data_IF_693312515416
#
_entry.id   IF_693312515416
#
_cell.length_a   1.000
_cell.length_b   1.000
_cell.length_c   1.000
_cell.angle_alpha   90.00
_cell.angle_beta   90.00
_cell.angle_gamma   90.00
#
_symmetry.space_group_name_H-M   'P 1'
#
loop_
_entity.id
_entity.type
_entity.pdbx_description
1 polymer ?
#
# COMPACT_ATOMS: atom_id res chain seq x y z
N UNK A 1 14.29 -16.12 49.11
CA UNK A 1 14.48 -17.20 48.18
C UNK A 1 13.33 -16.15 46.91
N UNK A 2 13.36 -15.10 46.53
CA UNK A 2 12.61 -14.00 45.75
C UNK A 2 13.39 -13.40 44.99
N UNK A 3 14.32 -14.10 43.85
CA UNK A 3 15.29 -13.38 42.81
C UNK A 3 15.77 -13.73 41.50
N UNK A 4 14.71 -15.18 41.43
CA UNK A 4 15.10 -15.31 40.25
C UNK A 4 14.08 -15.05 38.84
N UNK A 5 13.41 -14.53 39.14
CA UNK A 5 11.71 -14.74 38.16
C UNK A 5 12.10 -12.78 37.33
N UNK A 6 12.68 -11.98 37.14
CA UNK A 6 12.61 -10.84 36.88
C UNK A 6 13.99 -10.65 35.86
N UNK A 7 14.81 -11.38 35.60
CA UNK A 7 15.90 -11.39 34.24
C UNK A 7 15.18 -12.28 33.03
N UNK A 8 14.25 -12.55 33.19
CA UNK A 8 14.07 -13.25 31.90
C UNK A 8 13.00 -12.19 30.84
N UNK A 9 12.48 -10.99 31.33
CA UNK A 9 11.45 -9.86 30.60
C UNK A 9 12.77 -9.06 29.90
N UNK A 10 13.68 -8.50 29.65
CA UNK A 10 14.41 -8.28 29.20
C UNK A 10 15.90 -8.68 28.33
N UNK A 11 15.68 -8.98 27.44
CA UNK A 11 16.60 -8.97 25.76
C UNK A 11 15.53 -9.48 25.02
N UNK A 12 14.46 -8.78 24.46
CA UNK A 12 13.82 -8.74 23.00
C UNK A 12 14.08 -7.37 22.45
N UNK A 13 15.25 -6.94 22.40
CA UNK A 13 15.93 -6.15 21.60
C UNK A 13 14.62 -5.58 20.50
N UNK A 14 13.56 -4.63 20.32
CA UNK A 14 12.65 -4.62 19.44
C UNK A 14 14.16 -4.40 18.35
N UNK A 15 13.30 -5.25 17.51
CA UNK A 15 14.71 -4.82 16.01
C UNK A 15 14.18 -3.67 15.44
N UNK A 16 15.68 -2.05 15.70
CA UNK A 16 14.87 -0.75 14.78
C UNK A 16 14.87 -0.80 13.25
N UNK A 17 14.44 -0.07 13.18
CA UNK A 17 14.43 0.07 11.56
C UNK A 17 15.27 0.35 10.71
N UNK A 18 16.41 0.93 11.51
CA UNK A 18 17.77 0.73 11.12
C UNK A 18 18.35 -0.55 11.01
N UNK A 19 18.40 -1.92 11.96
CA UNK A 19 18.44 -2.87 11.92
C UNK A 19 17.98 -3.82 10.55
N UNK A 20 16.50 -3.25 10.97
CA UNK A 20 15.75 -4.34 9.47
C UNK A 20 16.26 -3.77 8.28
N UNK A 21 16.76 -2.37 8.16
CA UNK A 21 17.38 -1.79 6.58
C UNK A 21 18.76 -2.32 6.13
N UNK A 22 19.46 -2.83 7.62
CA UNK A 22 20.94 -3.46 7.06
C UNK A 22 20.52 -4.64 7.08
N UNK A 23 19.55 -5.10 7.71
CA UNK A 23 19.14 -6.84 7.17
C UNK A 23 19.10 -7.07 6.19
N UNK A 24 17.63 -6.57 5.56
CA UNK A 24 17.54 -6.34 4.41
C UNK A 24 18.22 -5.94 3.38
N UNK A 25 19.17 -4.95 3.11
CA UNK A 25 20.32 -5.03 2.66
C UNK A 25 21.31 -6.63 2.76
N UNK A 26 21.70 -6.96 3.48
CA UNK A 26 22.59 -7.90 3.99
C UNK A 26 22.04 -9.40 3.40
N UNK A 27 20.66 -9.11 3.12
CA UNK A 27 20.12 -10.40 2.49
C UNK A 27 20.25 -10.40 0.70
N UNK A 28 21.25 -9.42 0.54
CA UNK A 28 21.36 -9.94 -1.12
C UNK A 28 20.57 -9.34 -1.72
N UNK A 29 20.57 -9.67 -3.18
CA UNK A 29 20.20 -9.20 -4.73
C UNK A 29 18.37 -9.21 -4.01
N UNK A 30 17.39 -9.39 -3.78
CA UNK A 30 16.07 -9.93 -3.57
C UNK A 30 15.32 -10.25 -2.30
N UNK A 31 14.78 -9.72 -1.90
CA UNK A 31 13.94 -9.62 -0.67
C UNK A 31 12.50 -9.68 -1.14
N UNK A 32 11.88 -11.13 -0.82
CA UNK A 32 10.70 -11.51 -0.66
C UNK A 32 9.81 -10.80 0.44
N UNK A 33 8.14 -10.65 0.06
CA UNK A 33 7.83 -10.46 0.94
C UNK A 33 7.19 -10.49 2.22
N UNK A 34 7.32 -11.83 2.18
CA UNK A 34 7.41 -13.01 3.18
C UNK A 34 8.32 -12.78 4.11
N UNK A 35 9.85 -12.66 3.88
CA UNK A 35 10.66 -12.64 4.49
C UNK A 35 10.48 -11.51 5.00
N UNK A 36 10.81 -10.43 4.71
CA UNK A 36 10.02 -8.84 5.13
C UNK A 36 9.22 -9.04 5.62
N UNK A 37 7.85 -9.39 5.39
CA UNK A 37 6.72 -9.27 6.56
C UNK A 37 7.24 -9.90 7.88
N UNK A 38 8.25 -10.85 7.96
CA UNK A 38 8.70 -11.45 8.98
C UNK A 38 9.45 -10.69 9.57
N UNK A 39 10.23 -10.20 8.93
CA UNK A 39 11.44 -8.94 10.05
C UNK A 39 10.35 -7.62 10.36
N UNK A 40 9.77 -6.81 9.47
CA UNK A 40 8.58 -5.93 10.08
C UNK A 40 7.45 -6.45 11.20
N UNK A 41 7.34 -7.72 11.32
CA UNK A 41 6.78 -8.27 12.60
C UNK A 41 7.09 -7.45 14.16
N UNK A 42 6.14 -6.83 14.85
CA UNK A 42 7.15 -6.43 15.55
C UNK A 42 8.45 -5.38 15.87
N UNK A 43 8.91 -5.03 14.82
CA UNK A 43 10.21 -3.88 14.83
C UNK A 43 9.39 -3.00 15.21
N UNK A 44 10.53 -2.06 15.73
CA UNK A 44 10.17 -0.45 15.98
C UNK A 44 10.84 0.24 14.84
N UNK A 45 9.30 1.27 13.66
CA UNK A 45 9.85 2.08 12.83
C UNK A 45 11.03 2.84 13.44
N UNK A 46 10.91 3.61 14.79
CA UNK A 46 11.15 4.93 15.06
C UNK A 46 10.63 5.72 14.88
N UNK A 47 9.37 5.48 14.00
CA UNK A 47 8.53 6.65 13.97
C UNK A 47 7.12 7.19 14.99
N UNK A 48 6.85 8.35 15.11
CA UNK A 48 6.06 8.40 15.74
C UNK A 48 4.45 8.58 15.00
N UNK A 49 3.25 8.18 15.24
CA UNK A 49 2.01 8.25 14.64
C UNK A 49 1.35 9.72 14.76
N UNK A 50 0.99 10.17 13.46
CA UNK A 50 0.71 11.81 13.92
C UNK A 50 -1.11 11.75 13.20
N UNK A 51 -1.61 11.99 14.40
CA UNK A 51 -3.44 11.96 14.39
C UNK A 51 -3.87 12.99 13.93
N UNK A 52 -3.08 14.35 13.71
CA UNK A 52 -4.03 15.62 13.42
C UNK A 52 -5.05 16.11 14.36
N UNK A 53 -5.76 17.10 13.75
CA UNK A 53 -7.35 17.70 14.76
C UNK A 53 -7.85 16.25 14.96
N UNK A 54 -8.75 16.63 16.13
CA UNK A 54 -10.09 15.66 16.45
C UNK A 54 -10.83 15.99 15.33
N UNK A 55 -11.44 16.76 15.25
CA UNK A 55 -12.06 17.48 14.05
C UNK A 55 -12.22 16.72 12.68
N UNK A 56 -10.82 17.13 12.14
CA UNK A 56 -10.37 16.35 10.66
C UNK A 56 -10.63 14.84 10.62
N UNK A 57 -10.09 14.31 11.69
CA UNK A 57 -10.12 13.24 11.99
C UNK A 57 -11.86 12.21 12.04
N UNK A 58 -12.41 13.47 12.70
CA UNK A 58 -14.14 12.24 12.85
C UNK A 58 -14.40 12.32 11.17
N UNK A 59 -14.72 14.03 11.13
CA UNK A 59 -15.18 14.52 9.57
C UNK A 59 -14.97 12.98 8.26
N UNK A 60 -13.10 13.10 8.48
CA UNK A 60 -12.45 12.53 7.16
C UNK A 60 -13.12 10.97 7.49
N UNK A 61 -13.24 10.38 8.66
CA UNK A 61 -13.25 8.89 8.77
C UNK A 61 -15.29 9.14 8.96
N UNK A 62 -15.87 9.99 8.70
CA UNK A 62 -17.40 9.77 8.92
C UNK A 62 -17.63 9.94 7.42
N UNK A 63 -16.86 10.33 6.19
CA UNK A 63 -16.53 10.40 4.49
C UNK A 63 -16.37 9.47 4.07
N UNK A 64 -14.88 8.61 5.06
CA UNK A 64 -14.47 7.59 4.52
C UNK A 64 -15.67 6.48 4.53
N UNK A 65 -16.03 6.22 5.38
CA UNK A 65 -17.25 5.33 5.83
C UNK A 65 -18.17 5.58 4.93
N UNK A 66 -19.16 6.47 4.57
CA UNK A 66 -20.26 6.80 3.61
C UNK A 66 -19.85 6.89 2.32
N UNK A 67 -18.87 7.31 1.57
CA UNK A 67 -18.36 7.04 0.23
C UNK A 67 -17.72 5.71 0.10
N UNK A 68 -17.20 5.16 1.04
CA UNK A 68 -16.47 3.24 1.04
C UNK A 68 -17.88 2.83 0.81
N UNK A 69 -18.51 2.84 1.79
CA UNK A 69 -19.99 2.03 2.31
C UNK A 69 -20.87 2.32 0.75
N UNK A 70 -21.29 3.19 0.64
CA UNK A 70 -22.16 3.54 -0.97
C UNK A 70 -21.31 3.34 -2.09
N UNK A 71 -20.38 3.23 -2.18
CA UNK A 71 -19.55 2.63 -3.48
C UNK A 71 -19.51 1.00 -3.22
N UNK A 72 -19.40 0.69 -2.50
CA UNK A 72 -19.22 -0.43 -2.16
C UNK A 72 -20.96 -1.61 -2.81
N UNK A 73 -21.52 -0.77 -2.15
CA UNK A 73 -23.13 -1.44 -2.99
C UNK A 73 -23.32 -1.26 -4.18
N UNK A 74 -22.58 0.10 -4.46
CA UNK A 74 -23.41 0.32 -5.81
C UNK A 74 -22.09 -0.37 -7.36
N UNK A 75 -20.99 -0.88 -6.78
CA UNK A 75 -20.06 -1.18 -7.25
C UNK A 75 -20.34 -3.10 -6.86
N UNK A 76 -21.15 -3.63 -6.55
CA UNK A 76 -21.38 -5.12 -5.90
C UNK A 76 -21.43 -5.83 -7.29
N UNK A 77 -23.15 -5.40 -8.02
CA UNK A 77 -22.84 -6.29 -9.28
C UNK A 77 -21.54 -6.18 -10.31
N UNK A 78 -21.28 -4.92 -10.65
CA UNK A 78 -20.38 -4.97 -11.64
C UNK A 78 -18.88 -5.45 -11.41
N UNK A 79 -18.48 -5.23 -9.67
CA UNK A 79 -17.31 -6.30 -9.28
C UNK A 79 -17.59 -7.77 -9.36
N UNK A 80 -19.02 -8.42 -9.04
CA UNK A 80 -19.28 -9.88 -9.52
C UNK A 80 -18.90 -10.24 -10.92
N UNK A 81 -19.56 -9.11 -11.84
CA UNK A 81 -19.38 -9.34 -13.34
C UNK A 81 -17.70 -9.23 -13.74
N UNK A 82 -16.79 -8.52 -13.21
CA UNK A 82 -15.72 -8.85 -13.52
C UNK A 82 -14.72 -9.73 -12.67
N UNK A 83 -15.25 -10.35 -11.94
CA UNK A 83 -14.98 -11.28 -10.96
C UNK A 83 -15.17 -12.66 -11.53
N UNK A 84 -16.23 -12.80 -12.51
CA UNK A 84 -16.74 -14.23 -13.56
C UNK A 84 -15.69 -14.09 -14.85
N UNK A 85 -15.69 -12.76 -15.11
CA UNK A 85 -14.56 -12.11 -16.40
C UNK A 85 -13.01 -12.57 -16.19
N UNK A 86 -12.61 -12.37 -15.07
CA UNK A 86 -11.51 -12.44 -14.76
C UNK A 86 -11.01 -14.06 -13.98
N UNK A 87 -12.09 -14.72 -14.01
CA UNK A 87 -11.98 -16.36 -13.58
C UNK A 87 -11.74 -17.01 -14.88
N UNK A 88 -13.34 -16.83 -16.27
CA UNK A 88 -12.78 -17.13 -17.82
C UNK A 88 -11.07 -16.52 -18.08
N UNK A 89 -10.88 -15.63 -18.39
CA UNK A 89 -9.79 -15.18 -19.13
C UNK A 89 -8.66 -15.56 -18.21
N UNK A 90 -8.70 -15.77 -17.09
CA UNK A 90 -7.25 -16.66 -16.23
C UNK A 90 -7.79 -17.55 -14.94
N UNK A 91 -8.00 -18.81 -15.72
CA UNK A 91 -8.62 -19.84 -14.63
C UNK A 91 -6.95 -20.20 -13.53
N UNK A 92 -7.87 -20.88 -12.78
CA UNK A 92 -6.55 -21.27 -11.45
C UNK A 92 -6.34 -20.64 -10.62
N UNK A 93 -6.65 -19.27 -9.99
CA UNK A 93 -6.94 -18.45 -8.99
C UNK A 93 -8.06 -18.04 -8.92
N UNK A 94 -7.99 -17.88 -7.61
CA UNK A 94 -9.25 -16.63 -7.19
C UNK A 94 -9.37 -15.17 -8.14
N UNK A 95 -10.47 -14.79 -8.18
CA UNK A 95 -10.45 -13.05 -9.13
C UNK A 95 -9.91 -11.82 -7.78
N UNK A 96 -10.27 -12.53 -6.63
CA UNK A 96 -9.86 -11.31 -6.03
C UNK A 96 -8.40 -12.13 -5.03
N UNK A 97 -7.45 -10.90 -5.43
CA UNK A 97 -6.23 -11.12 -4.53
C UNK A 97 -5.73 -10.05 -3.54
N UNK A 98 -4.83 -11.08 -2.41
CA UNK A 98 -4.84 -10.16 -1.44
C UNK A 98 -3.30 -10.28 -1.05
N UNK A 99 -2.78 -8.89 -0.89
CA UNK A 99 -1.56 -8.65 -0.74
C UNK A 99 -1.07 -7.88 1.07
N UNK A 100 -0.11 -8.36 1.76
CA UNK A 100 0.34 -7.79 3.06
C UNK A 100 1.04 -6.22 2.50
N UNK A 101 0.68 -5.41 3.36
CA UNK A 101 1.25 -3.70 3.08
C UNK A 101 1.55 -3.62 4.39
N UNK A 102 2.39 -2.08 4.52
CA UNK A 102 2.65 -1.58 5.51
C UNK A 102 1.72 -0.39 5.96
N UNK A 103 1.21 -0.50 7.17
CA UNK A 103 -0.18 0.88 7.69
C UNK A 103 0.67 1.98 8.31
N UNK A 104 -0.47 2.58 8.90
CA UNK A 104 0.60 3.59 9.66
C UNK A 104 1.06 2.58 11.31
N UNK A 105 2.52 2.88 11.33
CA UNK A 105 2.68 2.65 12.91
C UNK A 105 1.76 2.87 14.13
N UNK A 106 1.85 2.06 14.88
CA UNK A 106 1.28 2.03 16.14
C UNK A 106 1.94 3.06 16.68
N UNK A 107 1.02 3.30 17.95
CA UNK A 107 1.09 4.35 19.40
C UNK A 107 2.48 3.99 19.47
N UNK A 108 3.04 2.52 19.87
CA UNK A 108 4.76 2.04 20.69
C UNK A 108 5.60 2.29 19.35
N UNK A 109 5.41 2.70 18.40
CA UNK A 109 6.02 3.07 17.29
C UNK A 109 6.36 1.55 16.27
N UNK A 110 5.86 0.16 16.63
CA UNK A 110 5.76 -0.59 15.94
C UNK A 110 4.76 -0.84 14.47
N UNK A 111 5.27 -1.82 13.60
CA UNK A 111 5.12 -1.56 12.13
C UNK A 111 3.59 -2.17 12.43
N UNK A 112 2.67 -1.10 11.66
CA UNK A 112 0.95 -2.07 11.23
C UNK A 112 0.95 -2.52 10.11
N UNK A 113 0.91 -4.25 10.14
CA UNK A 113 0.35 -4.93 8.70
C UNK A 113 -0.36 -5.05 8.22
N UNK A 114 -1.03 -5.12 7.35
CA UNK A 114 -2.88 -5.50 7.36
C UNK A 114 -2.57 -6.21 5.54
N UNK A 115 -3.81 -6.74 5.40
CA UNK A 115 -3.72 -7.40 3.60
C UNK A 115 -4.84 -6.28 2.94
N UNK A 116 -4.23 -5.95 1.72
CA UNK A 116 -5.52 -5.27 0.81
C UNK A 116 -5.97 -6.16 0.41
N UNK A 117 -7.12 -5.94 -0.53
CA UNK A 117 -7.50 -6.56 -1.49
C UNK A 117 -7.82 -5.88 -2.43
N UNK A 118 -7.58 -6.80 -4.03
CA UNK A 118 -7.68 -6.13 -5.08
C UNK A 118 -8.56 -7.02 -5.91
N UNK A 119 -8.91 -6.51 -7.16
CA UNK A 119 -9.17 -7.53 -8.35
C UNK A 119 -7.58 -8.16 -9.02
N UNK A 120 -7.74 -9.09 -9.07
CA UNK A 120 -6.58 -10.15 -9.63
C UNK A 120 -6.36 -9.66 -11.08
N UNK A 121 -5.49 -9.48 -11.05
CA UNK A 121 -5.15 -8.25 -12.67
C UNK A 121 -3.67 -9.05 -13.68
N UNK A 122 -2.95 -9.92 -12.94
CA UNK A 122 -1.99 -10.60 -13.10
C UNK A 122 -2.47 -12.45 -13.21
N UNK A 123 -1.51 -12.97 -14.09
CA UNK A 123 -1.55 -14.36 -13.71
C UNK A 123 -1.47 -15.21 -12.40
N UNK A 124 -1.85 -16.40 -11.97
CA UNK A 124 -1.96 -16.70 -10.84
C UNK A 124 -0.37 -17.35 -10.47
N UNK A 125 1.17 -17.15 -11.44
CA UNK A 125 2.05 -17.26 -10.74
C UNK A 125 2.86 -16.21 -10.85
N UNK A 126 2.33 -14.91 -10.91
CA UNK A 126 2.84 -13.42 -11.00
C UNK A 126 4.08 -13.48 -10.13
N UNK A 127 3.83 -13.29 -8.65
CA UNK A 127 4.65 -13.25 -7.48
C UNK A 127 6.30 -14.49 -7.87
N UNK A 128 5.98 -15.73 -8.44
CA UNK A 128 7.08 -16.34 -8.74
C UNK A 128 7.99 -15.69 -10.04
N UNK A 129 7.25 -15.03 -10.79
CA UNK A 129 8.10 -14.77 -12.06
C UNK A 129 8.78 -13.59 -11.59
N UNK A 130 8.62 -12.76 -10.77
CA UNK A 130 8.74 -11.74 -10.39
C UNK A 130 9.98 -11.92 -9.90
N UNK A 131 10.96 -12.18 -9.56
CA UNK A 131 12.35 -12.58 -9.27
C UNK A 131 13.27 -12.54 -10.64
N UNK A 132 12.69 -13.08 -11.73
CA UNK A 132 13.75 -13.51 -12.95
C UNK A 132 13.16 -12.16 -13.46
N UNK A 133 12.25 -11.59 -13.09
CA UNK A 133 12.16 -9.82 -14.28
C UNK A 133 12.64 -8.97 -13.19
N UNK A 134 13.70 -8.65 -12.34
CA UNK A 134 13.86 -7.79 -11.60
C UNK A 134 15.06 -6.89 -12.91
N UNK A 135 16.17 -7.64 -13.42
CA UNK A 135 16.95 -7.18 -14.34
C UNK A 135 16.49 -5.93 -15.14
N UNK A 136 14.55 -6.27 -15.29
CA UNK A 136 14.09 -5.87 -16.66
C UNK A 136 13.29 -4.19 -15.61
N UNK A 137 13.64 -3.78 -14.09
CA UNK A 137 12.76 -3.20 -13.35
C UNK A 137 13.42 -1.53 -14.04
N UNK A 138 12.00 -0.57 -14.38
CA UNK A 138 12.35 0.50 -14.99
C UNK A 138 12.15 2.03 -13.91
N UNK A 139 11.83 1.03 -12.38
CA UNK A 139 11.36 2.05 -11.11
C UNK A 139 12.82 2.01 -10.84
N UNK A 140 12.82 3.44 -10.22
CA UNK A 140 13.73 3.89 -8.98
C UNK A 140 13.62 3.92 -7.35
N UNK A 141 14.43 3.45 -6.56
CA UNK A 141 14.09 2.89 -5.39
C UNK A 141 13.74 1.77 -5.06
N UNK A 142 12.75 1.46 -4.23
CA UNK A 142 12.59 0.00 -3.85
C UNK A 142 11.17 -0.53 -4.60
N UNK A 143 11.06 0.33 -5.80
CA UNK A 143 9.79 -0.36 -6.22
C UNK A 143 9.79 -0.70 -7.17
N UNK A 144 8.93 -1.70 -8.03
CA UNK A 144 9.33 -2.53 -9.33
C UNK A 144 8.27 -1.90 -10.43
N UNK A 145 8.59 -1.93 -11.55
CA UNK A 145 7.96 -1.08 -12.59
C UNK A 145 8.62 -1.61 -13.79
N UNK A 146 7.69 -2.25 -14.99
CA UNK A 146 8.05 -2.37 -16.11
C UNK A 146 6.96 -2.01 -16.98
N UNK A 147 7.04 -1.40 -18.17
CA UNK A 147 5.91 -1.32 -19.06
C UNK A 147 5.36 -2.04 -19.92
N UNK A 148 6.16 -3.10 -20.11
CA UNK A 148 5.48 -4.52 -20.94
C UNK A 148 5.56 -5.95 -19.66
N UNK A 149 4.81 -5.42 -18.69
CA UNK A 149 5.00 -6.50 -17.78
C UNK A 149 4.10 -8.02 -18.54
N UNK A 150 4.85 -8.89 -18.41
CA UNK A 150 4.37 -10.25 -18.90
C UNK A 150 3.10 -10.90 -18.20
N UNK A 151 3.13 -10.63 -16.62
CA UNK A 151 2.62 -10.91 -15.45
C UNK A 151 0.96 -10.68 -15.78
N UNK A 152 0.85 -9.84 -16.54
CA UNK A 152 -0.56 -8.76 -16.63
C UNK A 152 -1.13 -9.53 -17.38
N UNK A 153 -2.78 -10.19 -16.84
CA UNK A 153 -3.47 -11.01 -17.96
C UNK A 153 -4.07 -9.78 -18.85
N UNK A 154 -3.81 -10.71 -19.73
CA UNK A 154 -4.02 -9.85 -21.61
C UNK A 154 -5.03 -9.52 -21.84
N UNK A 155 -5.81 -8.13 -22.28
CA UNK A 155 -6.52 -7.50 -22.63
C UNK A 155 -7.05 -6.81 -21.12
N UNK A 156 -8.19 -7.93 -20.26
CA UNK A 156 -9.29 -7.61 -18.61
C UNK A 156 -7.82 -6.94 -18.26
N UNK A 157 -6.90 -7.70 -17.84
CA UNK A 157 -5.65 -7.19 -16.77
C UNK A 157 -5.30 -5.48 -17.37
N UNK A 158 -4.68 -5.53 -18.32
CA UNK A 158 -4.56 -4.33 -18.88
C UNK A 158 -5.46 -2.91 -18.62
N UNK A 159 -6.68 -3.52 -18.88
CA UNK A 159 -8.18 -2.16 -19.13
C UNK A 159 -8.07 -2.02 -17.47
N UNK A 160 -8.47 -3.24 -16.41
CA UNK A 160 -8.58 -2.68 -14.86
C UNK A 160 -7.85 -1.97 -14.91
N UNK A 161 -6.08 -2.36 -14.46
CA UNK A 161 -4.97 -1.99 -14.09
C UNK A 161 -5.32 -0.36 -15.00
N UNK A 162 -5.24 -0.10 -16.06
CA UNK A 162 -5.51 1.22 -16.85
C UNK A 162 -6.43 2.45 -15.91
N UNK A 163 -7.25 1.73 -15.76
CA UNK A 163 -8.28 2.46 -14.94
C UNK A 163 -8.33 2.58 -13.81
N UNK A 164 -7.44 2.06 -12.69
CA UNK A 164 -7.32 1.64 -11.12
C UNK A 164 -9.06 0.85 -10.80
N UNK A 165 -9.20 0.18 -11.46
CA UNK A 165 -10.58 -0.64 -11.16
C UNK A 165 -9.87 -1.95 -10.59
N UNK A 166 -9.10 -2.65 -10.68
CA UNK A 166 -8.33 -3.61 -9.55
C UNK A 166 -7.94 -2.78 -7.96
N UNK A 167 -7.76 -1.90 -8.08
CA UNK A 167 -7.80 -1.48 -6.83
C UNK A 167 -9.00 -1.24 -5.71
N UNK A 168 -10.29 -1.27 -6.83
CA UNK A 168 -11.58 -1.07 -5.86
C UNK A 168 -11.97 -1.86 -4.42
N UNK A 169 -11.19 -3.25 -4.58
CA UNK A 169 -11.45 -4.11 -3.79
C UNK A 169 -11.03 -3.29 -2.23
N UNK A 170 -9.96 -2.18 -2.47
CA UNK A 170 -9.54 -1.72 -1.27
C UNK A 170 -10.33 -1.08 -0.30
N UNK A 171 -11.89 0.01 -1.40
CA UNK A 171 -12.58 0.01 -0.33
C UNK A 171 -13.25 -0.60 1.10
N UNK A 172 -13.02 -1.66 1.17
CA UNK A 172 -13.32 -2.41 1.78
C UNK A 172 -12.11 -2.39 3.03
N UNK A 173 -11.21 -2.16 2.57
CA UNK A 173 -9.83 -1.61 3.50
C UNK A 173 -10.61 -0.30 4.10
N UNK A 174 -10.83 0.33 3.27
CA UNK A 174 -10.89 1.85 4.18
C UNK A 174 -12.53 1.59 4.85
N UNK A 175 -13.65 0.70 4.61
CA UNK A 175 -14.76 0.74 5.34
C UNK A 175 -14.42 0.67 6.75
N UNK A 176 -12.97 -0.75 6.59
CA UNK A 176 -13.22 -1.55 8.07
C UNK A 176 -12.02 -0.28 8.82
N UNK A 177 -11.47 0.76 8.62
CA UNK A 177 -10.64 1.73 9.07
C UNK A 177 -8.98 1.29 8.63
N UNK A 178 -8.84 0.16 8.23
CA UNK A 178 -7.27 0.21 8.04
C UNK A 178 -6.66 1.05 7.05
N UNK A 179 -7.39 1.36 6.23
CA UNK A 179 -7.20 2.64 4.97
C UNK A 179 -8.00 4.15 5.31
N UNK A 180 -7.48 5.13 4.79
CA UNK A 180 -8.71 6.12 3.96
C UNK A 180 -8.50 5.94 3.04
N UNK A 181 -9.68 6.92 2.15
CA UNK A 181 -9.99 7.41 0.83
C UNK A 181 -8.60 7.89 0.13
N UNK A 182 -8.03 8.80 1.16
CA UNK A 182 -6.55 9.80 0.89
C UNK A 182 -5.85 9.98 1.88
N UNK A 183 -4.41 9.44 1.65
CA UNK A 183 -3.35 8.84 2.04
C UNK A 183 -2.36 8.82 1.28
N UNK A 184 -1.18 8.60 2.04
CA UNK A 184 0.17 7.95 1.31
C UNK A 184 0.19 6.29 1.04
N UNK A 185 0.33 5.67 -0.01
CA UNK A 185 0.20 4.77 -0.51
C UNK A 185 0.75 3.90 0.34
N UNK A 186 0.23 2.70 0.63
CA UNK A 186 0.58 1.38 1.76
C UNK A 186 1.86 1.30 0.82
N UNK A 187 3.22 0.94 1.16
CA UNK A 187 4.39 0.10 0.94
C UNK A 187 4.05 -1.13 1.18
N UNK A 188 4.64 -1.91 0.27
CA UNK A 188 5.20 -3.31 0.58
C UNK A 188 6.35 -3.95 1.31
N UNK A 189 5.96 -4.94 2.41
CA UNK A 189 6.67 -5.26 3.52
C UNK A 189 8.04 -4.93 2.99
N UNK A 190 8.50 -5.42 1.55
CA UNK A 190 10.02 -5.67 1.11
C UNK A 190 10.58 -4.02 0.38
N UNK A 191 9.37 -3.10 0.13
CA UNK A 191 9.93 -1.83 -0.03
C UNK A 191 9.76 -1.09 1.42
N UNK A 192 9.33 -1.32 2.08
CA UNK A 192 9.68 -0.64 3.63
C UNK A 192 10.35 -1.22 4.36
N UNK A 193 11.11 -2.20 4.20
CA UNK A 193 12.32 -2.89 4.47
C UNK A 193 13.55 -1.83 4.08
N UNK A 194 13.51 -1.47 2.66
CA UNK A 194 14.26 -0.51 2.35
C UNK A 194 14.20 0.98 2.54
N UNK A 195 13.15 1.55 3.43
CA UNK A 195 12.88 3.09 3.03
C UNK A 195 14.01 3.40 3.92
N UNK A 196 14.67 4.58 3.74
CA UNK A 196 15.37 5.56 4.65
C UNK A 196 14.44 6.00 5.97
N UNK A 197 15.12 7.07 7.09
CA UNK A 197 14.48 7.10 8.13
C UNK A 197 13.56 8.14 7.47
N UNK A 198 13.80 9.12 6.34
CA UNK A 198 13.07 10.24 5.92
C UNK A 198 11.63 9.66 5.21
N UNK A 199 11.92 8.35 4.59
CA UNK A 199 10.72 7.94 3.47
C UNK A 199 9.69 7.16 4.57
N UNK A 200 10.39 6.35 6.01
CA UNK A 200 9.29 6.37 7.43
C UNK A 200 8.50 7.11 7.43
N UNK A 201 8.56 8.17 7.07
CA UNK A 201 7.74 9.22 7.58
C UNK A 201 6.34 9.45 6.94
N UNK A 202 6.35 8.97 5.97
CA UNK A 202 5.24 8.07 5.21
C UNK A 202 4.04 7.43 6.29
N UNK A 203 5.01 6.41 7.04
CA UNK A 203 4.52 5.95 7.46
C UNK A 203 3.11 6.93 9.25
N UNK A 204 3.74 7.57 9.42
CA UNK A 204 3.27 8.58 10.34
C UNK A 204 1.53 8.61 10.72
N UNK A 205 1.02 8.62 9.35
CA UNK A 205 -0.34 8.91 9.07
C UNK A 205 -0.35 7.42 8.20
N UNK A 206 -1.94 7.44 8.72
CA UNK A 206 -3.03 6.38 7.74
C UNK A 206 -2.63 6.52 6.39
N UNK A 207 -2.52 4.94 5.79
CA UNK A 207 -2.23 5.20 4.00
C UNK A 207 -3.19 5.37 3.67
N UNK A 208 -3.78 5.82 2.42
CA UNK A 208 -4.92 5.93 1.50
C UNK A 208 -5.09 5.26 0.30
N UNK A 209 -6.56 4.73 0.11
CA UNK A 209 -6.34 4.03 -1.10
C UNK A 209 -6.10 5.00 -2.50
N UNK A 210 -6.33 6.19 -2.88
CA UNK A 210 -5.87 7.39 -3.51
C UNK A 210 -4.63 8.30 -2.50
N UNK A 211 -3.61 8.87 -3.22
CA UNK A 211 -2.92 9.57 -2.41
C UNK A 211 -2.25 10.90 -3.54
N UNK A 212 -1.56 11.71 -3.02
CA UNK A 212 -0.82 13.23 -3.69
C UNK A 212 -0.53 12.60 -4.82
N UNK A 213 0.68 11.57 -5.21
CA UNK A 213 1.57 11.58 -5.91
C UNK A 213 0.45 10.23 -7.47
N UNK A 214 -0.25 9.73 -6.95
CA UNK A 214 -1.18 9.00 -7.48
C UNK A 214 -1.79 9.80 -8.52
N UNK A 215 -2.91 11.17 -8.30
CA UNK A 215 -3.31 11.96 -9.11
C UNK A 215 -2.29 12.84 -9.38
N UNK A 216 -1.58 12.97 -9.45
CA UNK A 216 -0.39 14.52 -9.92
C UNK A 216 0.33 13.67 -10.86
N UNK A 217 0.83 12.47 -10.63
CA UNK A 217 2.04 12.04 -11.77
C UNK A 217 1.92 10.66 -12.20
N UNK A 218 1.16 9.74 -11.32
CA UNK A 218 1.56 8.56 -11.44
C UNK A 218 2.74 7.77 -11.43
N UNK A 219 2.88 7.19 -12.68
CA UNK A 219 4.03 6.43 -12.94
C UNK A 219 4.98 7.50 -13.54
N UNK A 220 4.78 8.66 -13.75
CA UNK A 220 6.28 9.51 -14.30
C UNK A 220 6.99 10.16 -13.11
N UNK A 221 6.90 9.86 -12.07
CA UNK A 221 7.09 10.27 -11.24
C UNK A 221 8.26 9.01 -10.00
N UNK A 222 9.90 9.68 -9.90
CA UNK A 222 10.85 8.80 -9.09
C UNK A 222 10.35 8.63 -7.68
N UNK A 223 10.79 7.69 -7.40
CA UNK A 223 10.35 7.20 -5.51
C UNK A 223 10.50 8.32 -4.77
N UNK A 224 11.77 9.19 -4.89
CA UNK A 224 11.77 10.16 -4.11
C UNK A 224 10.84 11.67 -4.13
N UNK A 225 10.59 11.61 -5.47
CA UNK A 225 9.27 12.70 -5.79
C UNK A 225 7.93 11.95 -5.12
N UNK A 226 7.56 11.04 -4.98
CA UNK A 226 6.84 10.30 -4.60
C UNK A 226 6.70 10.46 -3.16
N UNK A 227 7.50 10.22 -2.13
CA UNK A 227 7.77 10.24 -1.06
C UNK A 227 7.81 11.88 -0.54
N UNK A 228 8.03 12.95 -1.39
CA UNK A 228 7.94 14.55 -1.26
C UNK A 228 6.48 14.92 -1.17
N UNK A 229 6.09 14.27 -2.24
CA UNK A 229 4.75 14.41 -2.39
C UNK A 229 3.89 13.99 -1.17
N UNK A 230 3.85 12.93 -0.59
CA UNK A 230 3.05 12.48 0.74
C UNK A 230 3.74 12.70 1.86
N UNK A 231 4.93 13.31 1.95
CA UNK A 231 4.97 14.16 3.12
C UNK A 231 4.74 15.76 3.21
N UNK A 232 4.61 16.40 1.81
CA UNK A 232 4.02 17.65 1.93
C UNK A 232 2.47 17.67 1.91
N UNK A 233 2.04 16.22 1.62
CA UNK A 233 0.19 16.08 2.06
C UNK A 233 0.37 15.88 3.48
N UNK A 234 0.96 15.15 4.20
CA UNK A 234 1.19 14.60 5.83
C UNK A 234 0.66 16.03 6.17
N UNK A 235 2.18 17.28 6.40
CA UNK A 235 1.92 18.30 7.33
C UNK A 235 1.05 18.94 6.48
N UNK A 236 0.34 18.99 5.56
CA UNK A 236 -1.13 20.53 4.85
C UNK A 236 -2.25 19.54 4.77
N UNK A 237 -3.08 18.54 5.20
CA UNK A 237 -3.78 17.92 5.23
C UNK A 237 -4.71 18.39 6.08
N UNK A 238 -5.95 18.58 4.89
CA UNK A 238 -7.09 19.05 5.10
C UNK A 238 -8.15 18.67 4.50
N UNK A 239 -9.60 18.80 4.93
CA UNK A 239 -10.74 18.46 4.00
C UNK A 239 -10.87 18.75 2.74
N UNK A 240 -10.81 20.01 2.32
CA UNK A 240 -10.59 20.54 1.33
C UNK A 240 -9.57 19.86 0.42
N UNK A 241 -8.15 19.38 0.69
CA UNK A 241 -7.10 18.85 0.42
C UNK A 241 -7.57 17.67 -0.14
N UNK A 242 -7.95 17.03 0.74
CA UNK A 242 -8.91 15.46 0.58
C UNK A 242 -9.76 15.34 -0.49
N UNK A 243 -11.07 16.32 -0.21
CA UNK A 243 -12.16 16.06 -1.36
C UNK A 243 -10.89 16.70 -2.97
N UNK A 244 -10.15 17.00 -3.37
CA UNK A 244 -9.78 17.90 -4.33
C UNK A 244 -8.65 16.25 -5.05
N UNK A 245 -8.47 15.66 -3.99
CA UNK A 245 -7.49 14.09 -4.40
C UNK A 245 -8.62 13.52 -4.82
N UNK A 246 -10.00 13.59 -3.65
CA UNK A 246 -10.46 12.84 -4.30
C UNK A 246 -11.33 12.69 -5.91
N UNK A 247 -11.40 13.98 -6.20
CA UNK A 247 -12.03 14.16 -7.50
C UNK A 247 -11.02 14.18 -8.68
N UNK A 248 -9.91 14.59 -8.01
CA UNK A 248 -8.61 14.14 -9.02
C UNK A 248 -8.40 12.31 -9.47
N UNK A 249 -8.78 11.97 -8.31
CA UNK A 249 -8.54 10.46 -8.50
C UNK A 249 -9.85 9.88 -9.68
N UNK A 250 -10.74 10.30 -9.12
CA UNK A 250 -12.11 9.95 -9.87
C UNK A 250 -11.42 10.59 -12.25
N UNK A 251 -11.09 11.58 -11.95
CA UNK A 251 -10.55 11.85 -13.20
C UNK A 251 -9.44 10.97 -13.85
N UNK A 252 -8.59 10.59 -12.89
CA UNK A 252 -7.71 9.92 -13.32
C UNK A 252 -7.89 8.58 -13.85
N UNK A 253 -9.25 8.04 -13.15
CA UNK A 253 -9.39 6.56 -13.62
C UNK A 253 -10.53 6.95 -14.88
N UNK A 254 -11.13 7.75 -15.13
CA UNK A 254 -11.37 7.70 -16.33
C UNK A 254 -10.58 7.97 -17.37
N UNK A 255 -9.63 8.88 -17.26
CA UNK A 255 -8.72 9.32 -18.32
C UNK A 255 -7.85 8.11 -18.52
N UNK A 256 -7.20 7.65 -17.74
CA UNK A 256 -6.49 5.93 -17.74
C UNK A 256 -4.77 6.53 -18.15
N UNK A 257 -5.16 8.44 -17.60
CA UNK A 257 -3.33 8.58 -17.98
C UNK A 257 -2.25 8.37 -17.18
N UNK A 258 -1.06 8.17 -17.44
CA UNK A 258 -0.06 7.75 -16.50
C UNK A 258 -0.49 6.44 -15.97
N UNK A 259 -1.34 5.39 -16.21
CA UNK A 259 -1.52 4.69 -15.81
C UNK A 259 -0.43 2.59 -16.66
N UNK A 260 0.37 2.83 -15.96
CA UNK A 260 1.31 1.19 -16.62
C UNK A 260 1.20 -0.18 -15.29
#
# INVERSE_FOLDING_TARGET
>A
MMTMAQGARETRTAATANSVTAAAGAAGDYLTNEEAYKMLRGANSGVKPELGHRLYRVVKRTVDIVVAGGALVLLFIPGVILSVVICIKSPGASPLYSQWRVGRVRKDGTFYLFKIYKFRSMVPNADQMLKGLQAQNEATGPMFKMKHDPRIIPGVGNFIRKHSIDELPQLINVFLGQMNLIGPRPGLPREVALYSEHDMKRLAVKPGCSGPWQVMGRSYLGFNEMVELDLHYIENRSLRQDLRLIFGTLKTMFSGEGAV
#
